data_IF_687222240147
#
_entry.id   IF_687222240147
#
_cell.length_a   1.000
_cell.length_b   1.000
_cell.length_c   1.000
_cell.angle_alpha   90.00
_cell.angle_beta   90.00
_cell.angle_gamma   90.00
#
_symmetry.space_group_name_H-M   'P 1'
#
loop_
_entity.id
_entity.type
_entity.pdbx_description
1 polymer ?
#
# COMPACT_ATOMS: atom_id res chain seq x y z
N UNK A 1 -33.38 47.19 37.70
CA UNK A 1 -32.70 45.98 37.77
C UNK A 1 -31.71 45.60 36.06
N UNK A 2 -30.94 45.88 36.14
CA UNK A 2 -30.35 45.75 34.90
C UNK A 2 -29.00 44.62 35.53
N UNK A 3 -28.63 43.46 34.70
CA UNK A 3 -27.95 42.72 35.63
C UNK A 3 -26.45 43.40 34.97
N UNK A 4 -25.35 43.25 35.55
CA UNK A 4 -24.59 44.09 35.02
C UNK A 4 -23.50 42.14 34.79
N UNK A 5 -23.23 42.55 33.53
CA UNK A 5 -22.51 41.22 32.86
C UNK A 5 -20.89 41.35 33.97
N UNK A 6 -20.19 40.39 34.24
CA UNK A 6 -18.38 41.35 34.32
C UNK A 6 -17.76 40.18 33.80
N UNK A 7 -17.02 40.77 32.42
CA UNK A 7 -15.90 40.43 31.58
C UNK A 7 -14.72 40.38 32.16
N UNK A 8 -14.14 39.22 32.24
CA UNK A 8 -12.35 38.79 32.95
C UNK A 8 -12.62 37.78 34.47
N UNK A 9 -11.79 37.07 34.29
CA UNK A 9 -10.85 36.40 34.10
C UNK A 9 -10.95 34.87 33.83
N UNK A 10 -10.38 34.41 32.81
CA UNK A 10 -10.45 32.69 32.31
C UNK A 10 -8.95 32.93 32.56
N UNK A 11 -8.08 32.14 33.59
CA UNK A 11 -6.65 31.85 33.71
C UNK A 11 -6.86 31.02 33.23
N UNK A 12 -5.38 30.43 32.19
CA UNK A 12 -4.85 29.75 31.45
C UNK A 12 -3.75 29.44 32.16
N UNK A 13 -3.02 27.76 33.29
CA UNK A 13 -2.43 27.00 32.08
C UNK A 13 -2.42 25.86 31.78
N UNK A 14 -2.13 25.28 31.04
CA UNK A 14 -1.16 23.89 30.35
C UNK A 14 -1.47 22.43 30.90
N UNK A 15 -2.38 21.49 30.50
CA UNK A 15 -1.74 20.49 30.03
C UNK A 15 -1.69 19.77 28.39
N UNK A 16 -0.70 20.38 27.97
CA UNK A 16 0.64 19.32 27.52
C UNK A 16 -0.06 17.57 27.12
N UNK A 17 -0.27 17.90 26.05
CA UNK A 17 -0.19 16.33 25.80
C UNK A 17 -0.92 16.62 24.39
N UNK A 18 0.33 16.40 23.23
CA UNK A 18 0.30 16.12 21.79
C UNK A 18 -0.36 14.61 21.50
N UNK A 19 -1.51 14.86 20.88
CA UNK A 19 -0.83 13.33 20.08
C UNK A 19 -2.06 14.10 18.73
N UNK A 20 -0.59 14.26 17.37
CA UNK A 20 -1.01 14.04 16.38
C UNK A 20 -1.43 12.99 15.64
N UNK A 21 -3.17 12.77 15.64
CA UNK A 21 -3.24 11.76 15.12
C UNK A 21 -2.62 11.51 13.65
N UNK A 22 -1.58 10.67 13.67
CA UNK A 22 -1.12 9.92 13.06
C UNK A 22 -1.08 10.20 11.48
N UNK A 23 0.26 10.96 10.90
CA UNK A 23 0.03 10.48 9.58
C UNK A 23 0.14 8.97 9.10
N UNK A 24 -0.62 8.72 8.36
CA UNK A 24 -0.58 6.85 8.29
C UNK A 24 0.39 7.21 7.21
N UNK A 25 1.85 6.36 7.43
CA UNK A 25 3.25 6.48 6.85
C UNK A 25 2.32 5.28 6.22
N UNK A 26 2.09 5.63 4.70
CA UNK A 26 2.14 5.03 3.56
C UNK A 26 3.37 4.26 3.51
N UNK A 27 3.63 2.73 4.09
CA UNK A 27 4.81 2.02 4.38
C UNK A 27 4.57 2.11 2.80
N UNK A 28 6.06 1.97 2.17
CA UNK A 28 6.78 1.32 0.93
C UNK A 28 6.39 0.05 0.89
N UNK A 29 4.85 -0.88 -0.13
CA UNK A 29 4.89 -2.01 0.06
C UNK A 29 6.07 -2.46 -0.38
N UNK A 30 7.05 -3.21 0.71
CA UNK A 30 7.91 -4.34 0.58
C UNK A 30 7.80 -4.75 -1.14
N UNK A 31 8.71 -4.44 -1.99
CA UNK A 31 8.40 -4.68 -2.80
C UNK A 31 9.11 -6.75 -2.71
N UNK A 32 8.51 -7.31 -2.22
CA UNK A 32 8.69 -9.07 -2.02
C UNK A 32 9.90 -9.63 -3.45
N UNK A 33 9.08 -8.77 -4.53
CA UNK A 33 10.33 -9.10 -5.81
C UNK A 33 11.42 -8.98 -6.51
N UNK A 34 11.86 -8.12 -5.24
CA UNK A 34 12.98 -7.72 -5.90
C UNK A 34 14.15 -8.75 -5.33
N UNK A 35 13.99 -9.88 -4.69
CA UNK A 35 14.80 -10.67 -4.33
C UNK A 35 14.72 -12.04 -5.61
N UNK A 36 13.58 -12.10 -6.51
CA UNK A 36 13.54 -13.13 -7.62
C UNK A 36 15.24 -13.13 -8.25
N UNK A 37 15.05 -13.91 -8.88
CA UNK A 37 16.09 -14.26 -10.39
C UNK A 37 15.12 -14.21 -12.18
N UNK A 38 15.44 -13.12 -12.87
CA UNK A 38 14.56 -13.18 -14.12
C UNK A 38 13.97 -14.20 -14.21
N UNK A 39 15.04 -15.48 -14.24
CA UNK A 39 14.18 -16.98 -14.67
C UNK A 39 13.40 -17.33 -13.66
N UNK A 40 13.47 -16.89 -12.30
CA UNK A 40 12.12 -17.37 -11.53
C UNK A 40 10.61 -16.59 -11.93
N UNK A 41 11.20 -15.10 -11.86
CA UNK A 41 9.62 -14.13 -12.28
C UNK A 41 9.22 -14.71 -14.26
N UNK A 42 9.94 -15.04 -14.84
CA UNK A 42 9.71 -15.84 -15.62
C UNK A 42 8.90 -17.04 -15.57
N UNK A 43 9.56 -18.22 -15.02
CA UNK A 43 8.72 -19.13 -14.50
C UNK A 43 7.43 -18.50 -14.05
N UNK A 44 7.45 -17.72 -12.89
CA UNK A 44 6.39 -17.86 -12.35
C UNK A 44 5.08 -17.07 -12.91
N UNK A 45 5.28 -16.28 -13.62
CA UNK A 45 4.68 -15.32 -14.99
C UNK A 45 4.20 -16.84 -15.49
N UNK A 46 4.48 -17.29 -16.41
CA UNK A 46 3.42 -18.89 -17.09
C UNK A 46 2.98 -19.69 -16.50
N UNK A 47 3.18 -19.93 -14.71
CA UNK A 47 2.44 -20.38 -13.63
C UNK A 47 1.16 -19.46 -13.49
N UNK A 48 1.30 -18.73 -13.48
CA UNK A 48 0.25 -17.39 -13.41
C UNK A 48 -0.86 -17.33 -14.99
N UNK A 49 -0.20 -17.61 -16.23
CA UNK A 49 -1.07 -17.57 -17.24
C UNK A 49 -1.50 -18.88 -17.30
N UNK A 50 -1.45 -20.20 -17.23
CA UNK A 50 -1.62 -21.65 -16.73
C UNK A 50 -2.94 -21.57 -15.91
N UNK A 51 -2.82 -21.06 -15.00
CA UNK A 51 -3.58 -20.72 -13.85
C UNK A 51 -4.93 -19.95 -14.55
N UNK A 52 -4.28 -18.86 -14.95
CA UNK A 52 -5.81 -17.69 -15.47
C UNK A 52 -6.33 -18.32 -16.62
N UNK A 53 -5.43 -19.38 -17.58
CA UNK A 53 -6.08 -20.05 -18.75
C UNK A 53 -7.10 -21.31 -18.36
N UNK A 54 -6.72 -21.91 -17.59
CA UNK A 54 -7.94 -23.22 -16.71
C UNK A 54 -8.97 -22.67 -16.48
N UNK A 55 -9.20 -21.49 -16.21
CA UNK A 55 -10.49 -20.45 -15.74
C UNK A 55 -11.12 -21.25 -14.57
N UNK A 56 -10.62 -22.10 -13.76
CA UNK A 56 -11.37 -22.27 -12.23
C UNK A 56 -11.35 -21.27 -11.66
N UNK A 57 -10.52 -20.56 -11.53
CA UNK A 57 -10.22 -19.57 -10.73
C UNK A 57 -11.74 -18.23 -10.68
N UNK A 58 -12.01 -18.03 -9.15
CA UNK A 58 -12.80 -17.30 -9.15
C UNK A 58 -12.18 -15.66 -9.37
N UNK A 59 -13.65 -14.71 -9.57
CA UNK A 59 -13.18 -13.45 -9.90
C UNK A 59 -12.20 -12.75 -9.43
N UNK A 60 -11.98 -12.77 -8.21
CA UNK A 60 -11.25 -12.19 -6.96
C UNK A 60 -9.82 -13.07 -7.23
N UNK A 61 -9.53 -14.14 -7.30
CA UNK A 61 -8.28 -14.74 -7.55
C UNK A 61 -7.46 -14.49 -8.53
N UNK A 62 -8.83 -14.90 -10.10
CA UNK A 62 -8.44 -14.31 -11.15
C UNK A 62 -7.87 -12.84 -11.18
N UNK A 63 -8.59 -12.16 -10.82
CA UNK A 63 -7.80 -10.75 -10.25
C UNK A 63 -6.67 -10.30 -9.63
N UNK A 64 -6.17 -10.86 -8.47
CA UNK A 64 -5.23 -10.89 -7.80
C UNK A 64 -4.47 -11.30 -8.73
N UNK A 65 -4.26 -12.71 -9.30
CA UNK A 65 -3.09 -13.31 -10.22
C UNK A 65 -2.72 -12.55 -11.24
N UNK A 66 -3.49 -11.82 -12.04
CA UNK A 66 -3.53 -10.32 -12.61
C UNK A 66 -2.73 -9.83 -12.35
N UNK A 67 -2.88 -9.07 -11.34
CA UNK A 67 -1.87 -8.03 -10.82
C UNK A 67 -1.01 -8.64 -10.80
N UNK A 68 -0.41 -9.84 -10.19
CA UNK A 68 0.91 -10.20 -9.59
C UNK A 68 1.33 -10.80 -10.85
N UNK A 69 1.34 -10.76 -12.02
CA UNK A 69 1.64 -11.58 -13.01
C UNK A 69 2.15 -9.89 -14.02
N UNK A 70 1.21 -8.87 -13.68
CA UNK A 70 1.55 -7.26 -14.43
C UNK A 70 3.06 -7.10 -13.60
N UNK A 71 2.84 -7.00 -12.12
CA UNK A 71 3.76 -6.06 -11.35
C UNK A 71 5.16 -7.90 -11.54
N UNK A 72 5.07 -8.65 -11.94
CA UNK A 72 6.08 -9.54 -12.65
C UNK A 72 6.90 -9.38 -13.96
N UNK A 73 5.69 -9.01 -14.79
CA UNK A 73 6.02 -8.26 -16.02
C UNK A 73 7.01 -6.90 -16.00
N UNK A 74 6.45 -7.10 -15.11
CA UNK A 74 7.14 -4.83 -15.58
C UNK A 74 7.96 -4.80 -14.64
N UNK A 75 8.96 -6.06 -13.59
CA UNK A 75 9.76 -6.17 -13.14
C UNK A 75 10.79 -6.61 -13.89
N UNK A 76 10.52 -7.76 -14.85
CA UNK A 76 11.74 -8.53 -16.06
C UNK A 76 11.61 -7.13 -17.01
N UNK A 77 10.85 -6.44 -17.46
CA UNK A 77 11.30 -5.48 -18.34
C UNK A 77 12.67 -4.97 -17.84
N UNK A 78 12.60 -3.94 -16.42
CA UNK A 78 13.29 -2.82 -15.93
C UNK A 78 14.78 -3.45 -16.11
N UNK A 79 14.72 -4.91 -15.64
CA UNK A 79 16.14 -5.96 -15.05
C UNK A 79 16.72 -6.21 -16.41
N UNK A 80 15.48 -6.04 -17.64
CA UNK A 80 16.52 -6.50 -19.26
C UNK A 80 16.93 -4.67 -19.48
N UNK A 81 16.40 -3.92 -19.10
CA UNK A 81 16.88 -1.91 -19.13
C UNK A 81 18.15 -1.92 -18.76
N UNK A 82 17.98 -2.89 -17.59
CA UNK A 82 19.71 -2.27 -16.49
C UNK A 82 20.55 -3.28 -17.61
N UNK A 83 20.78 -4.26 -17.82
CA UNK A 83 21.35 -4.90 -18.64
C UNK A 83 22.51 -4.43 -20.11
#
# INVERSE_FOLDING_TARGET
MGAEINDQEREDPKTRGGSPEMAEERSPMKNTMENMSLKQALSRLEAIVAELEEGKLTLDESMAKFEEGVRLAYACLQRLEED
#
